data_IF_545221856931
#
_entry.id   IF_545221856931
#
_cell.length_a   1.000
_cell.length_b   1.000
_cell.length_c   1.000
_cell.angle_alpha   90.00
_cell.angle_beta   90.00
_cell.angle_gamma   90.00
#
_symmetry.space_group_name_H-M   'P 1'
#
loop_
_entity.id
_entity.type
_entity.pdbx_description
1 polymer ?
#
# COMPACT_ATOMS: atom_id res chain seq x y z
N UNK A 1 5.56 -13.55 22.52
CA UNK A 1 4.32 -12.81 22.20
C UNK A 1 3.20 -12.73 22.81
N UNK A 2 2.14 -11.68 22.99
CA UNK A 2 1.64 -11.82 23.51
C UNK A 2 0.03 -12.80 22.91
N UNK A 3 -0.02 -13.73 23.59
CA UNK A 3 -1.05 -14.31 22.84
C UNK A 3 -2.36 -14.44 23.91
N UNK A 4 -3.87 -15.10 23.45
CA UNK A 4 -4.82 -15.03 24.26
C UNK A 4 -4.58 -15.05 25.55
N UNK A 5 -3.60 -16.12 26.17
CA UNK A 5 -3.03 -17.00 27.55
C UNK A 5 -2.36 -16.15 28.04
N UNK A 6 -2.03 -14.78 28.23
CA UNK A 6 -0.82 -13.90 27.77
C UNK A 6 0.43 -14.24 27.37
N UNK A 7 1.52 -14.04 28.24
CA UNK A 7 2.99 -13.02 27.27
C UNK A 7 3.26 -14.69 27.21
N UNK A 8 3.72 -15.52 26.06
CA UNK A 8 4.45 -16.94 25.95
C UNK A 8 5.80 -16.71 25.09
N UNK A 9 6.90 -16.92 25.45
CA UNK A 9 8.03 -16.95 24.29
C UNK A 9 7.65 -18.38 23.33
N UNK A 10 7.53 -18.19 22.17
CA UNK A 10 7.79 -19.07 20.56
C UNK A 10 9.06 -19.32 20.65
N UNK A 11 9.53 -20.20 20.44
CA UNK A 11 10.73 -20.55 19.79
C UNK A 11 10.64 -20.46 18.19
N UNK A 12 11.33 -19.87 17.89
CA UNK A 12 11.19 -19.83 15.65
C UNK A 12 12.59 -19.43 15.26
N UNK A 13 12.69 -20.36 14.49
CA UNK A 13 14.11 -20.31 13.51
C UNK A 13 14.10 -18.86 12.85
N UNK A 14 12.62 -18.50 12.33
CA UNK A 14 12.94 -17.17 11.49
C UNK A 14 11.50 -16.49 11.90
N UNK A 15 10.97 -15.23 11.81
CA UNK A 15 9.75 -14.57 11.92
C UNK A 15 9.46 -14.13 10.44
N UNK A 16 8.67 -13.68 10.17
CA UNK A 16 7.71 -13.28 9.02
C UNK A 16 6.79 -11.93 9.57
N UNK A 17 7.22 -11.03 9.59
CA UNK A 17 5.83 -10.24 9.66
C UNK A 17 5.03 -9.22 8.78
N UNK A 18 4.34 -9.82 8.83
CA UNK A 18 2.97 -9.36 7.58
C UNK A 18 1.58 -8.33 8.26
N UNK A 19 2.29 -7.12 9.08
CA UNK A 19 1.57 -6.25 9.28
C UNK A 19 0.93 -5.29 8.43
N UNK A 20 0.79 -5.02 7.36
CA UNK A 20 0.23 -4.37 6.46
C UNK A 20 1.37 -4.15 5.79
N UNK A 21 0.88 -2.94 4.61
CA UNK A 21 1.39 -1.92 3.80
C UNK A 21 1.87 -0.93 3.75
N UNK A 22 2.70 0.06 3.68
CA UNK A 22 2.53 1.37 3.09
C UNK A 22 2.57 1.55 1.80
N UNK A 23 2.00 3.07 1.99
CA UNK A 23 2.14 3.08 0.14
C UNK A 23 3.39 4.23 0.17
N UNK A 24 3.89 3.37 -1.40
CA UNK A 24 5.53 4.14 -2.17
C UNK A 24 5.16 5.07 -2.77
N UNK A 25 4.80 6.23 -3.00
CA UNK A 25 4.36 7.44 -4.08
C UNK A 25 5.75 8.09 -4.61
N UNK A 26 7.16 7.68 -4.11
CA UNK A 26 8.44 8.10 -4.46
C UNK A 26 8.50 8.37 -5.96
N UNK A 27 8.23 7.68 -6.62
CA UNK A 27 8.34 7.94 -8.34
C UNK A 27 7.62 8.79 -8.76
N UNK A 28 6.24 9.03 -8.28
CA UNK A 28 5.57 9.96 -8.32
C UNK A 28 5.85 11.40 -8.33
N UNK A 29 6.33 11.12 -6.65
CA UNK A 29 7.16 12.73 -6.45
C UNK A 29 8.24 13.66 -7.07
N UNK A 30 8.83 12.24 -7.72
CA UNK A 30 9.96 12.75 -8.45
C UNK A 30 9.56 13.33 -10.21
N UNK A 31 8.58 12.80 -10.34
CA UNK A 31 7.92 13.32 -11.88
C UNK A 31 6.28 14.02 -11.95
N UNK A 32 6.30 14.23 -11.19
CA UNK A 32 4.43 15.13 -10.81
C UNK A 32 4.95 16.55 -11.32
N UNK A 33 5.87 17.48 -11.59
CA UNK A 33 6.04 18.50 -12.05
C UNK A 33 7.05 18.50 -13.50
N UNK A 34 7.17 17.14 -14.17
CA UNK A 34 7.75 16.76 -15.22
C UNK A 34 6.66 18.05 -16.50
N UNK A 35 6.00 18.48 -16.29
CA UNK A 35 5.14 19.20 -17.65
C UNK A 35 4.15 18.58 -18.36
N UNK A 36 3.86 17.10 -18.01
CA UNK A 36 2.50 16.55 -18.96
C UNK A 36 2.20 15.83 -16.90
N UNK A 37 1.01 15.72 -17.88
CA UNK A 37 0.00 15.25 -16.69
C UNK A 37 0.35 13.82 -15.93
N UNK A 38 0.50 13.81 -14.47
CA UNK A 38 1.36 12.36 -14.08
C UNK A 38 -0.01 12.25 -12.82
N UNK A 39 -1.01 10.99 -12.81
CA UNK A 39 -1.66 10.46 -11.96
C UNK A 39 -1.03 9.15 -10.68
N UNK A 40 -1.13 9.69 -9.15
CA UNK A 40 -0.42 8.88 -8.81
C UNK A 40 -2.06 7.59 -8.48
N UNK A 41 -2.12 6.40 -8.32
CA UNK A 41 -3.34 5.61 -8.31
C UNK A 41 -2.69 4.38 -7.89
N UNK A 42 -3.62 3.66 -7.24
CA UNK A 42 -3.34 2.36 -6.66
C UNK A 42 -3.18 2.62 -5.09
N UNK A 43 -2.41 1.23 -4.37
CA UNK A 43 -1.66 1.03 -3.25
C UNK A 43 -0.79 2.01 -3.11
N UNK A 44 0.15 2.99 -4.40
CA UNK A 44 1.06 3.79 -4.20
C UNK A 44 0.09 4.94 -3.70
N UNK A 45 -0.88 5.25 -3.87
CA UNK A 45 -1.67 6.57 -3.27
C UNK A 45 -2.57 6.30 -2.13
N UNK A 46 -2.98 4.90 -2.25
CA UNK A 46 -3.48 4.47 -0.44
C UNK A 46 -3.41 2.92 -0.72
N UNK A 47 -3.13 2.41 0.38
CA UNK A 47 -2.93 0.87 0.03
C UNK A 47 -4.43 0.63 0.85
N UNK A 48 -4.67 -0.52 -0.38
CA UNK A 48 -6.45 -1.07 -0.04
C UNK A 48 -6.50 -2.63 -0.93
N UNK A 49 -7.55 -3.18 -0.86
CA UNK A 49 -7.69 -4.27 -0.99
C UNK A 49 -7.75 -4.43 -2.95
N UNK A 50 -7.80 -5.48 -3.36
CA UNK A 50 -7.87 -5.33 -4.72
C UNK A 50 -9.18 -4.76 -5.94
N UNK A 51 -10.35 -4.57 -5.26
CA UNK A 51 -11.79 -3.85 -5.27
C UNK A 51 -11.28 -2.51 -5.36
N UNK A 52 -10.62 -1.63 -4.08
CA UNK A 52 -10.32 -0.23 -4.02
C UNK A 52 -9.09 0.36 -5.49
N UNK A 53 -7.96 -0.78 -5.26
CA UNK A 53 -7.30 -0.71 -6.90
C UNK A 53 -8.45 0.03 -8.29
N UNK A 54 -9.09 -1.35 -8.27
CA UNK A 54 -9.71 -1.19 -9.68
C UNK A 54 -10.40 -0.21 -9.64
N UNK A 55 -10.95 0.40 -8.77
CA UNK A 55 -11.80 1.40 -8.51
C UNK A 55 -10.94 2.67 -8.73
N UNK A 56 -10.14 2.87 -8.04
CA UNK A 56 -9.40 4.08 -8.46
C UNK A 56 -8.89 4.28 -9.60
N UNK A 57 -8.32 3.43 -10.37
CA UNK A 57 -7.79 3.31 -11.59
C UNK A 57 -9.12 3.71 -12.69
N UNK A 58 -10.43 3.17 -12.36
CA UNK A 58 -11.81 3.38 -13.48
C UNK A 58 -11.73 4.94 -13.00
N UNK A 59 -11.80 5.17 -11.97
CA UNK A 59 -12.50 6.90 -11.55
C UNK A 59 -11.15 8.16 -11.92
N UNK A 60 -9.84 7.49 -12.28
CA UNK A 60 -9.10 8.21 -13.12
C UNK A 60 -8.99 8.42 -14.73
N UNK A 61 -9.23 7.35 -15.05
CA UNK A 61 -9.41 7.01 -16.58
C UNK A 61 -10.96 7.58 -17.33
N UNK A 62 -11.90 7.52 -16.57
CA UNK A 62 -13.14 8.28 -16.81
C UNK A 62 -13.61 9.61 -16.36
N UNK A 63 -12.71 10.06 -15.67
CA UNK A 63 -12.32 11.56 -15.48
C UNK A 63 -11.30 12.50 -16.49
N UNK A 64 -10.61 11.55 -16.69
CA UNK A 64 -9.73 12.41 -18.34
C UNK A 64 -10.11 12.63 -19.37
#
# INVERSE_FOLDING_TARGET
MKTADGLKDIEADTVITAVGYNSDNKLYEQIKDCGIPVHLIGDAKQVSNFMGVIWDAYEIAMNI
#
